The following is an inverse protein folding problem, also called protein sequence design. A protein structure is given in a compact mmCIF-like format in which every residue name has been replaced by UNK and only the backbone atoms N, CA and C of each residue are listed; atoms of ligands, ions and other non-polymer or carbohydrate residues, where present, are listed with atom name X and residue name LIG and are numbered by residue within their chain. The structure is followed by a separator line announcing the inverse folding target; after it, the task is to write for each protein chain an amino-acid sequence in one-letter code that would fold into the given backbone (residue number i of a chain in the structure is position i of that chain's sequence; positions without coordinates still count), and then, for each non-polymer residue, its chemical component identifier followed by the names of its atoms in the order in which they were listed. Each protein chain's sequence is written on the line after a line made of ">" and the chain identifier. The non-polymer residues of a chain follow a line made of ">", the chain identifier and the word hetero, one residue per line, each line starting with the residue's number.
data_IF_668012158613
#
_entry.id   IF_668012158613
#
_cell.length_a   1.000
_cell.length_b   1.000
_cell.length_c   1.000
_cell.angle_alpha   90.00
_cell.angle_beta   90.00
_cell.angle_gamma   90.00
#
_symmetry.space_group_name_H-M   'P 1'
#
loop_
_entity.id
_entity.type
_entity.pdbx_description
1 polymer ?
#
# COMPACT_ATOMS: atom_id res chain seq x y z
N UNK A 1 16.39 16.64 -17.06
CA UNK A 1 15.12 17.42 -17.48
C UNK A 1 14.46 16.92 -18.14
N UNK A 2 13.18 15.37 -17.68
CA UNK A 2 13.06 14.83 -18.80
C UNK A 2 11.95 13.71 -17.92
N UNK A 3 12.11 14.63 -16.95
CA UNK A 3 10.95 13.06 -16.10
C UNK A 3 9.38 13.72 -15.79
N UNK A 4 9.27 14.35 -16.73
CA UNK A 4 7.55 15.42 -15.81
C UNK A 4 6.44 14.82 -16.60
N UNK A 5 6.46 13.98 -17.71
CA UNK A 5 5.58 13.56 -18.66
C UNK A 5 4.44 12.35 -18.25
N UNK A 6 4.84 11.33 -17.65
CA UNK A 6 3.98 10.48 -17.49
C UNK A 6 3.06 10.14 -16.58
N UNK A 7 3.15 11.20 -15.43
CA UNK A 7 2.11 10.83 -14.25
C UNK A 7 1.52 12.07 -14.22
N UNK A 8 1.35 13.06 -15.38
CA UNK A 8 0.17 14.59 -14.54
C UNK A 8 -0.70 13.84 -15.84
N UNK A 9 -0.97 13.18 -16.10
CA UNK A 9 -2.13 13.25 -17.40
C UNK A 9 -3.27 12.11 -16.53
N UNK A 10 -4.29 12.87 -16.84
CA UNK A 10 -5.23 12.59 -16.91
C UNK A 10 -6.85 12.50 -15.11
N UNK A 11 -6.17 13.77 -14.62
CA UNK A 11 -6.98 14.46 -13.58
C UNK A 11 -7.44 15.54 -14.27
N UNK A 12 -8.94 15.38 -14.64
CA UNK A 12 -9.84 16.66 -15.38
C UNK A 12 -10.48 17.26 -14.43
N UNK A 13 -10.10 16.70 -12.92
CA UNK A 13 -10.32 18.19 -11.68
C UNK A 13 -8.32 18.65 -11.71
N UNK A 14 -7.53 18.31 -11.62
CA UNK A 14 -6.58 19.07 -11.63
C UNK A 14 -6.60 20.18 -12.74
N UNK A 15 -6.86 19.66 -14.40
CA UNK A 15 -6.53 20.76 -14.87
C UNK A 15 -7.84 21.43 -15.31
N UNK A 16 -8.79 21.55 -14.72
CA UNK A 16 -10.10 22.44 -14.36
C UNK A 16 -9.40 23.29 -12.98
N UNK A 17 -9.08 22.54 -12.22
CA UNK A 17 -9.09 23.34 -10.53
C UNK A 17 -7.36 23.46 -9.84
N UNK A 18 -6.53 23.49 -10.64
CA UNK A 18 -5.23 23.38 -10.34
C UNK A 18 -4.98 22.39 -9.38
N UNK A 19 -3.90 22.51 -8.58
CA UNK A 19 -2.70 21.40 -7.45
C UNK A 19 -3.95 21.45 -6.50
N UNK A 20 -4.62 20.60 -5.73
CA UNK A 20 -5.94 20.98 -4.77
C UNK A 20 -4.94 20.69 -3.68
N UNK A 21 -3.90 19.57 -3.55
CA UNK A 21 -2.95 19.12 -2.34
C UNK A 21 -2.13 21.09 -2.07
N UNK A 22 -1.70 21.48 -2.52
CA UNK A 22 -1.54 22.80 -2.97
C UNK A 22 -2.23 24.10 -2.30
N UNK A 23 -3.27 23.89 -2.67
CA UNK A 23 -4.29 25.10 -2.21
C UNK A 23 -4.78 24.78 -1.17
N UNK A 24 -5.43 23.42 -0.59
CA UNK A 24 -6.15 23.05 0.68
C UNK A 24 -4.72 23.26 1.27
N UNK A 25 -3.13 22.84 1.26
CA UNK A 25 -1.96 23.32 2.20
C UNK A 25 -2.19 24.67 3.22
N UNK A 26 -2.27 25.72 1.60
CA UNK A 26 -2.06 27.16 1.74
C UNK A 26 -3.27 27.32 2.45
N UNK A 27 -4.66 26.87 2.63
CA UNK A 27 -5.46 27.78 3.42
C UNK A 27 -5.48 27.13 4.53
N UNK A 28 -5.26 25.98 4.87
CA UNK A 28 -5.63 25.53 5.69
C UNK A 28 -4.56 26.27 7.32
N UNK A 29 -3.09 26.07 6.74
CA UNK A 29 -2.13 27.16 7.44
C UNK A 29 -2.20 28.41 7.76
N UNK A 30 -3.18 28.88 6.89
CA UNK A 30 -3.32 30.62 7.49
C UNK A 30 -4.63 30.46 8.42
N UNK A 31 -4.90 29.54 8.64
CA UNK A 31 -5.73 28.98 9.77
C UNK A 31 -5.29 28.62 10.91
N UNK A 32 -3.78 28.34 10.64
CA UNK A 32 -3.61 27.24 11.81
C UNK A 32 -3.34 25.97 11.88
N UNK A 33 -4.72 25.31 10.93
CA UNK A 33 -4.47 24.33 10.99
C UNK A 33 -3.58 22.93 10.27
N UNK A 34 -3.47 21.58 10.48
CA UNK A 34 -2.20 21.05 9.96
C UNK A 34 -3.13 20.31 9.33
N UNK A 35 -2.46 20.12 8.00
CA UNK A 35 -3.21 19.33 7.19
C UNK A 35 -1.61 17.63 6.92
N UNK A 36 -3.40 16.58 6.42
CA UNK A 36 -2.50 15.22 6.87
C UNK A 36 -3.68 14.76 5.71
N UNK A 37 -2.63 13.97 4.86
CA UNK A 37 -2.88 13.91 3.45
C UNK A 37 -3.64 12.25 3.25
N UNK A 38 -4.26 12.43 3.37
CA UNK A 38 -5.17 10.82 3.27
C UNK A 38 -4.64 9.90 1.71
N UNK A 39 -4.15 8.90 1.78
CA UNK A 39 -3.82 8.36 0.90
C UNK A 39 -4.36 6.73 1.38
N UNK A 40 -5.18 6.37 -0.13
CA UNK A 40 -5.81 4.96 -0.23
C UNK A 40 -4.31 4.19 -0.67
N UNK A 41 -3.70 3.01 0.53
CA UNK A 41 -2.90 2.28 0.01
C UNK A 41 -3.30 0.84 -1.44
N UNK A 42 -2.78 0.48 -1.55
CA UNK A 42 -3.05 -1.20 -2.38
C UNK A 42 -4.01 -1.17 -3.59
N UNK A 43 -5.19 -0.29 -3.07
CA UNK A 43 -6.67 -0.69 -3.43
C UNK A 43 -6.23 0.04 -5.07
N UNK A 44 -7.31 -0.84 -6.32
CA UNK A 44 -7.28 -0.44 -7.52
C UNK A 44 -8.85 -0.16 -7.95
N UNK A 45 -9.94 -0.43 -6.88
CA UNK A 45 -11.03 -0.19 -7.34
C UNK A 45 -11.82 0.87 -8.06
N UNK A 46 -11.25 1.93 -8.22
CA UNK A 46 -11.33 3.07 -8.55
C UNK A 46 -10.08 3.55 -9.95
N UNK A 47 -8.87 2.65 -10.13
CA UNK A 47 -7.96 2.84 -11.03
C UNK A 47 -8.55 2.80 -12.41
N UNK A 48 -7.20 3.61 -13.50
CA UNK A 48 -8.12 2.85 -14.91
C UNK A 48 -8.13 1.48 -15.33
N UNK A 49 -8.89 1.38 -16.26
CA UNK A 49 -9.03 -0.18 -16.43
C UNK A 49 -7.53 -0.81 -16.87
N UNK A 50 -7.09 0.08 -17.85
CA UNK A 50 -6.03 -0.22 -18.59
C UNK A 50 -4.31 -0.69 -17.67
N UNK A 51 -4.61 0.06 -16.69
CA UNK A 51 -3.59 -0.13 -15.38
C UNK A 51 -3.90 -0.90 -14.70
N UNK A 52 -5.17 -1.41 -14.26
CA UNK A 52 -5.51 -2.92 -13.72
C UNK A 52 -4.64 -3.82 -14.54
N UNK A 53 -5.19 -3.99 -15.77
CA UNK A 53 -4.44 -5.15 -16.32
C UNK A 53 -3.58 -5.11 -16.66
N UNK A 54 -2.61 -3.81 -17.14
CA UNK A 54 -0.91 -3.64 -16.58
C UNK A 54 -0.74 -4.58 -15.61
N UNK A 55 -0.83 -3.96 -14.25
CA UNK A 55 -0.92 -5.09 -12.96
C UNK A 55 -0.68 -6.31 -12.79
N UNK A 56 -2.45 -6.94 -13.53
CA UNK A 56 -2.72 -8.51 -13.54
C UNK A 56 -1.91 -8.88 -14.25
N UNK A 57 -1.48 -8.53 -15.44
CA UNK A 57 -0.09 -9.02 -16.38
C UNK A 57 1.06 -9.00 -16.14
N UNK A 58 1.91 -8.49 -14.72
CA UNK A 58 3.00 -8.26 -14.32
C UNK A 58 2.57 -9.22 -12.86
N UNK A 59 2.04 -9.84 -12.60
CA UNK A 59 2.13 -10.45 -11.58
C UNK A 59 1.98 -9.74 -10.45
N UNK A 60 1.62 -8.42 -10.51
CA UNK A 60 1.69 -7.28 -9.60
C UNK A 60 0.04 -6.94 -8.47
N UNK A 61 -0.75 -7.88 -9.34
CA UNK A 61 -2.34 -7.93 -7.75
C UNK A 61 -2.23 -9.08 -7.23
N UNK A 62 -3.31 -8.87 -6.33
CA UNK A 62 -3.24 -9.92 -4.89
C UNK A 62 -4.37 -10.66 -6.43
N UNK A 63 -4.55 -12.72 -5.39
CA UNK A 63 -5.13 -13.32 -6.00
C UNK A 63 -5.29 -14.59 -4.93
N UNK A 64 -6.31 -14.56 -5.07
CA UNK A 64 -7.87 -15.70 -4.01
C UNK A 64 -7.00 -16.61 -4.19
N UNK A 65 -7.73 -17.47 -2.86
CA UNK A 65 -6.99 -19.15 -2.95
C UNK A 65 -7.15 -19.82 -4.29
N UNK A 66 -8.42 -19.46 -4.96
CA UNK A 66 -8.98 -20.38 -5.80
C UNK A 66 -8.26 -19.74 -7.55
N UNK A 67 -7.45 -18.73 -6.96
CA UNK A 67 -6.68 -18.13 -8.19
C UNK A 67 -7.40 -17.12 -8.84
N UNK A 68 -8.22 -16.38 -8.53
CA UNK A 68 -9.04 -15.35 -9.23
C UNK A 68 -8.50 -13.82 -8.92
N UNK A 69 -8.20 -13.03 -9.91
CA UNK A 69 -7.15 -11.69 -9.38
C UNK A 69 -8.19 -10.88 -9.05
N UNK A 70 -7.89 -10.10 -7.77
CA UNK A 70 -8.37 -9.09 -6.98
C UNK A 70 -7.91 -7.54 -7.20
N UNK A 71 -8.66 -6.73 -6.99
CA UNK A 71 -7.99 -5.13 -7.81
C UNK A 71 -7.41 -4.59 -6.32
N UNK A 72 -6.26 -5.53 -5.69
CA UNK A 72 -5.82 -4.96 -4.91
C UNK A 72 -4.34 -5.24 -5.44
N UNK A 73 -3.65 -4.35 -5.17
CA UNK A 73 -1.55 -4.44 -5.57
C UNK A 73 -1.28 -5.39 -4.07
N UNK A 74 -0.49 -6.24 -4.72
CA UNK A 74 0.15 -7.39 -3.67
C UNK A 74 1.17 -6.21 -3.05
N UNK A 75 1.11 -6.73 -1.54
CA UNK A 75 2.14 -5.59 -1.17
C UNK A 75 3.83 -6.24 -0.62
N UNK A 76 3.18 -7.65 -0.65
CA UNK A 76 5.08 -8.04 -1.00
C UNK A 76 5.72 -8.01 -2.43
N UNK A 77 5.44 -7.07 -3.55
CA UNK A 77 5.91 -7.56 -4.56
C UNK A 77 6.75 -6.13 -4.89
N UNK A 78 7.91 -6.22 -4.54
CA UNK A 78 8.76 -5.24 -4.63
C UNK A 78 8.78 -4.02 -5.22
N UNK A 79 7.88 -3.95 -6.75
CA UNK A 79 7.59 -2.99 -7.52
C UNK A 79 6.06 -2.39 -7.22
N UNK A 80 5.73 -2.40 -6.10
CA UNK A 80 4.77 -2.23 -5.35
C UNK A 80 5.15 -1.55 -4.72
N UNK A 81 5.75 -2.14 -3.64
CA UNK A 81 6.34 -1.52 -2.35
C UNK A 81 6.93 -0.49 -2.57
N UNK A 82 7.80 -0.37 -3.72
CA UNK A 82 8.20 0.98 -4.37
C UNK A 82 7.29 2.17 -4.82
N UNK A 83 6.84 1.31 -5.57
CA UNK A 83 5.41 2.73 -6.08
C UNK A 83 4.32 3.60 -4.90
N UNK A 84 4.41 2.42 -3.96
CA UNK A 84 3.44 2.80 -2.58
C UNK A 84 4.63 4.23 -1.83
N UNK A 85 5.72 3.46 -1.84
CA UNK A 85 6.36 4.39 -1.19
C UNK A 85 6.78 5.55 -1.92
N UNK A 86 7.22 5.68 -2.89
CA UNK A 86 7.46 6.72 -3.62
C UNK A 86 6.36 8.00 -3.80
N UNK A 87 5.16 7.07 -3.73
CA UNK A 87 4.00 8.13 -4.19
C UNK A 87 3.81 8.66 -2.97
N UNK A 88 4.24 8.34 -1.68
CA UNK A 88 3.88 8.72 -0.15
C UNK A 88 5.18 9.81 -0.14
N UNK A 89 6.47 9.62 -0.52
CA UNK A 89 7.56 9.96 -0.62
C UNK A 89 7.15 11.85 -1.70
N UNK A 90 6.42 11.48 -1.98
CA UNK A 90 6.43 12.68 -3.20
C UNK A 90 5.40 13.30 -2.88
N UNK A 91 4.44 12.88 -1.82
CA UNK A 91 3.95 14.11 -1.07
C UNK A 91 4.59 15.27 -0.34
N UNK A 92 5.28 14.44 0.52
CA UNK A 92 5.77 14.63 1.08
C UNK A 92 7.40 16.08 0.60
N UNK A 93 8.00 15.53 -0.19
CA UNK A 93 8.45 16.54 -1.26
C UNK A 93 8.21 17.73 -1.51
N UNK A 94 7.16 17.73 -2.05
CA UNK A 94 6.46 18.35 -2.88
C UNK A 94 5.00 19.50 -2.53
N UNK A 95 5.13 18.76 -1.11
CA UNK A 95 3.94 20.17 0.02
C UNK A 95 3.87 20.01 1.15
N UNK A 96 4.29 21.07 1.94
CA UNK A 96 4.03 21.47 2.86
C UNK A 96 3.12 21.06 4.09
N UNK A 97 2.94 19.49 3.38
CA UNK A 97 2.00 18.62 4.52
C UNK A 97 2.46 18.88 6.41
N UNK A 98 1.95 18.30 7.15
CA UNK A 98 1.95 18.30 8.08
C UNK A 98 1.97 16.64 8.60
N UNK A 99 1.24 15.79 7.89
CA UNK A 99 1.12 14.45 8.30
C UNK A 99 0.64 14.05 6.50
N UNK A 100 0.80 12.85 7.08
CA UNK A 100 0.24 11.40 5.96
C UNK A 100 -0.48 10.49 7.21
N UNK A 101 -1.60 10.63 6.39
CA UNK A 101 -2.57 9.26 6.83
C UNK A 101 -3.04 8.21 6.17
N UNK A 102 -2.50 7.31 6.01
CA UNK A 102 -2.68 6.21 5.79
C UNK A 102 -4.16 5.28 5.92
N UNK A 103 -4.80 4.85 5.00
CA UNK A 103 -5.56 4.25 4.73
C UNK A 103 -5.90 3.20 3.59
N UNK A 104 -6.64 1.79 3.97
CA UNK A 104 -6.14 0.24 3.44
C UNK A 104 -4.92 -0.12 3.64
N UNK A 105 -3.90 0.10 4.44
CA UNK A 105 -2.48 -0.04 4.79
C UNK A 105 -2.65 -1.58 5.14
N UNK A 106 -3.05 -2.78 4.25
CA UNK A 106 -3.68 -4.31 4.94
C UNK A 106 -3.88 -4.66 3.68
N UNK A 107 -4.45 -6.01 3.97
CA UNK A 107 -5.03 -6.69 3.04
C UNK A 107 -6.55 -6.30 2.70
N UNK A 108 -7.42 -6.80 1.47
CA UNK A 108 -8.72 -6.94 1.66
C UNK A 108 -9.31 -7.39 2.62
N UNK A 109 -9.00 -8.32 2.76
CA UNK A 109 -9.39 -9.64 3.55
C UNK A 109 -8.67 -10.62 3.86
N UNK A 110 -9.13 -11.77 4.23
CA UNK A 110 -8.69 -13.69 4.41
C UNK A 110 -7.90 -13.85 3.47
N UNK A 111 -8.86 -13.70 2.48
CA UNK A 111 -8.99 -14.07 0.94
C UNK A 111 -7.36 -13.57 -0.16
N UNK A 112 -7.22 -12.42 0.49
CA UNK A 112 -5.91 -11.73 -0.11
C UNK A 112 -4.47 -11.71 0.32
N UNK A 113 -3.65 -12.56 0.20
CA UNK A 113 -3.05 -12.58 -0.88
C UNK A 113 -2.41 -14.24 -1.25
N UNK A 114 -3.10 -14.95 -2.60
CA UNK A 114 -2.52 -16.08 -2.50
C UNK A 114 -1.76 -16.14 -3.85
N UNK A 115 -1.32 -14.92 -4.36
CA UNK A 115 -0.44 -15.42 -5.97
C UNK A 115 1.23 -16.23 -5.42
N UNK A 116 1.57 -16.51 -7.17
CA UNK A 116 2.74 -17.10 -6.97
C UNK A 116 4.11 -16.35 -6.34
N UNK A 117 3.80 -15.47 -6.83
CA UNK A 117 5.24 -14.22 -5.77
C UNK A 117 5.09 -13.97 -4.45
N UNK A 118 3.76 -14.33 -4.23
CA UNK A 118 3.81 -14.72 -2.60
C UNK A 118 4.67 -15.88 -2.13
N UNK A 119 3.86 -17.04 -2.67
CA UNK A 119 4.63 -18.08 -2.27
C UNK A 119 6.35 -18.42 -2.34
N UNK A 120 6.57 -17.86 -3.50
CA UNK A 120 7.72 -17.66 -4.05
C UNK A 120 8.89 -16.49 -2.37
N UNK A 121 8.60 -15.47 -2.58
CA UNK A 121 8.86 -14.48 -1.37
C UNK A 121 8.62 -15.39 -0.46
N UNK A 122 7.61 -15.64 0.26
CA UNK A 122 7.10 -16.38 1.34
C UNK A 122 8.24 -17.46 1.84
N UNK A 123 8.64 -18.64 0.63
CA UNK A 123 9.49 -19.63 0.92
C UNK A 123 10.80 -19.06 1.38
N UNK A 124 11.24 -18.14 0.35
CA UNK A 124 12.63 -17.13 0.18
C UNK A 124 13.29 -16.75 1.93
N UNK A 125 11.95 -15.80 2.72
CA UNK A 125 12.26 -15.21 3.60
C UNK A 125 12.24 -16.17 4.15
N UNK A 126 11.22 -17.22 4.60
CA UNK A 126 11.37 -18.18 5.92
C UNK A 126 12.94 -19.29 5.89
N UNK A 127 13.11 -19.23 4.36
CA UNK A 127 13.99 -20.21 3.98
C UNK A 127 13.70 -21.88 4.04
N UNK A 128 12.02 -21.76 3.78
CA UNK A 128 11.03 -23.01 3.81
C UNK A 128 10.50 -23.19 1.75
N UNK A 129 10.47 -24.18 1.50
CA UNK A 129 9.67 -24.04 0.24
C UNK A 129 8.34 -24.86 0.71
N UNK A 130 7.01 -24.19 0.48
CA UNK A 130 5.62 -24.44 1.04
C UNK A 130 5.02 -25.62 -0.43
N UNK A 131 4.80 -26.86 0.13
CA UNK A 131 4.68 -27.67 -1.01
C UNK A 131 3.47 -27.82 -1.67
N UNK A 132 2.39 -28.19 -0.32
CA UNK A 132 0.64 -27.42 -0.77
C UNK A 132 0.30 -26.30 -1.15
N UNK A 133 0.61 -25.34 -1.80
CA UNK A 133 0.24 -23.82 -2.50
C UNK A 133 -1.18 -23.87 -2.99
N UNK A 134 -2.09 -22.89 -2.02
CA UNK A 134 -1.93 -22.59 -1.00
C UNK A 134 -2.44 -23.07 0.53
N UNK A 135 -2.75 -23.98 0.59
CA UNK A 135 -3.58 -24.85 1.66
C UNK A 135 -2.82 -24.92 2.68
N UNK A 136 -1.44 -25.36 2.55
CA UNK A 136 -0.19 -25.49 3.74
C UNK A 136 -0.20 -23.37 4.61
N UNK A 137 -0.63 -22.93 3.67
CA UNK A 137 -0.68 -21.86 4.51
C UNK A 137 -2.35 -20.89 5.09
N UNK A 138 -3.21 -21.63 4.41
CA UNK A 138 -4.94 -21.06 4.80
C UNK A 138 -5.15 -21.91 5.79
N UNK A 139 -5.49 -23.47 5.87
CA UNK A 139 -5.65 -24.70 6.67
C UNK A 139 -4.41 -25.51 7.39
N UNK A 140 -3.18 -25.01 6.75
CA UNK A 140 -2.05 -26.32 7.16
C UNK A 140 -0.98 -26.05 8.03
N UNK A 141 -0.26 -26.33 8.38
CA UNK A 141 0.68 -26.03 9.48
C UNK A 141 1.63 -24.95 9.67
N UNK A 142 1.88 -24.26 8.46
CA UNK A 142 2.46 -23.14 8.42
C UNK A 142 1.29 -21.92 8.15
N UNK A 143 0.29 -22.12 8.64
CA UNK A 143 -0.88 -21.08 8.95
C UNK A 143 -0.34 -19.32 9.59
N UNK A 144 0.23 -20.18 10.51
CA UNK A 144 0.41 -18.44 11.39
C UNK A 144 1.46 -18.18 11.27
N UNK A 145 2.81 -18.73 10.79
CA UNK A 145 4.01 -18.19 9.49
C UNK A 145 3.53 -17.51 8.92
N UNK A 146 2.78 -17.33 7.74
CA UNK A 146 2.26 -16.92 7.06
C UNK A 146 1.56 -15.77 7.33
N UNK A 147 0.91 -15.56 8.19
CA UNK A 147 -0.13 -14.61 9.24
C UNK A 147 0.94 -13.68 9.44
N UNK A 148 1.99 -13.72 10.22
CA UNK A 148 3.12 -13.55 10.65
C UNK A 148 3.81 -12.21 9.19
N UNK A 149 4.20 -13.33 8.60
CA UNK A 149 4.63 -12.74 7.35
C UNK A 149 4.40 -11.76 6.24
N UNK A 150 2.64 -11.97 6.42
CA UNK A 150 1.66 -11.02 5.89
C UNK A 150 1.89 -9.85 6.49
N UNK A 151 1.32 -9.83 7.55
CA UNK A 151 1.31 -8.23 8.75
C UNK A 151 3.39 -7.61 8.57
N UNK A 152 4.06 -8.07 8.69
CA UNK A 152 5.71 -7.49 8.04
C UNK A 152 5.40 -6.93 7.22
N UNK A 153 4.63 -7.67 5.87
CA UNK A 153 4.42 -7.05 4.27
C UNK A 153 3.98 -5.23 4.40
N UNK A 154 3.52 -5.38 5.15
CA UNK A 154 2.36 -3.89 5.55
C UNK A 154 3.32 -3.26 6.47
N UNK A 155 3.80 -3.66 7.64
CA UNK A 155 4.78 -3.23 8.42
C UNK A 155 5.70 -2.54 7.61
N UNK A 156 7.14 -3.57 7.25
CA UNK A 156 7.79 -2.76 6.31
C UNK A 156 7.43 -1.38 5.68
N UNK A 157 5.99 -1.41 4.98
CA UNK A 157 6.27 -0.43 4.25
C UNK A 157 6.14 0.87 5.28
N UNK A 158 5.32 0.75 6.21
CA UNK A 158 5.07 1.68 7.31
C UNK A 158 5.73 2.15 7.87
N UNK A 159 6.91 1.00 8.10
CA UNK A 159 8.42 1.55 8.97
C UNK A 159 9.36 2.17 7.87
N UNK A 160 9.32 2.22 6.74
CA UNK A 160 10.18 2.84 5.16
C UNK A 160 9.11 3.98 5.04
N UNK A 161 8.50 4.20 5.03
CA UNK A 161 7.29 5.76 5.07
C UNK A 161 7.60 6.18 6.38
N UNK A 162 7.32 5.92 7.25
CA UNK A 162 8.12 6.86 8.60
C UNK A 162 9.11 7.52 8.82
N UNK A 163 10.18 6.18 8.10
CA UNK A 163 12.01 6.22 8.43
C UNK A 163 12.41 7.68 7.03
N UNK A 164 12.00 7.43 6.11
CA UNK A 164 11.79 8.50 5.05
C UNK A 164 11.62 9.63 4.70
N UNK A 165 10.02 9.38 5.58
CA UNK A 165 9.38 10.82 5.69
C UNK A 165 9.63 11.76 6.59
N UNK A 166 10.46 11.27 7.52
CA UNK A 166 10.91 11.90 8.75
C UNK A 166 12.32 12.41 8.03
N UNK A 167 12.96 11.86 7.60
CA UNK A 167 14.05 12.64 7.00
C UNK A 167 13.90 13.15 6.22
N UNK A 168 13.10 13.57 5.34
CA UNK A 168 12.85 14.82 4.25
C UNK A 168 12.07 16.21 5.09
N UNK A 169 11.19 15.64 6.11
CA UNK A 169 10.80 16.74 6.56
C UNK A 169 10.33 16.68 8.39
N UNK A 170 11.20 17.53 9.33
CA UNK A 170 11.64 16.79 10.78
C UNK A 170 10.10 17.67 11.28
N UNK A 171 9.49 16.36 12.04
CA UNK A 171 8.17 16.65 12.57
C UNK A 171 7.13 16.01 11.90
N UNK A 172 7.15 15.78 10.44
CA UNK A 172 5.75 14.82 10.01
C UNK A 172 5.67 13.94 11.06
N UNK A 173 3.62 13.91 10.87
CA UNK A 173 3.33 13.03 11.40
C UNK A 173 2.93 11.83 10.74
N UNK A 174 2.43 10.65 11.14
CA UNK A 174 2.45 9.64 10.27
C UNK A 174 1.18 9.16 10.98
N UNK A 175 0.13 8.53 10.76
CA UNK A 175 -1.24 8.10 11.19
C UNK A 175 -1.76 7.55 10.02
N UNK A 176 -2.78 5.80 11.08
CA UNK A 176 -3.25 5.19 10.08
C UNK A 176 -4.56 5.07 10.11
N UNK A 177 -5.65 4.29 9.51
CA UNK A 177 -6.87 3.98 9.45
C UNK A 177 -6.66 2.34 9.91
N UNK A 178 -7.02 1.90 10.97
CA UNK A 178 -7.07 0.55 11.68
C UNK A 178 -8.21 0.26 12.19
N UNK A 179 -8.70 -1.09 12.00
CA UNK A 179 -9.44 -2.05 12.76
C UNK A 179 -8.97 -2.51 14.36
N UNK A 180 -10.45 -2.16 15.71
CA UNK A 180 -9.97 -2.52 16.67
C UNK A 180 -10.04 -3.87 17.09
N UNK A 181 -10.32 -4.84 16.37
CA UNK A 181 -10.67 -6.17 16.90
C UNK A 181 -9.52 -7.25 16.80
N UNK A 182 -8.92 -7.40 17.67
CA UNK A 182 -7.49 -8.09 17.60
C UNK A 182 -7.75 -9.25 18.74
N UNK A 183 -7.43 -10.29 17.85
CA UNK A 183 -6.76 -10.79 16.87
C UNK A 183 -7.20 -10.78 15.71
N UNK A 184 -8.79 -10.34 15.35
CA UNK A 184 -9.47 -10.64 14.51
C UNK A 184 -8.60 -9.82 12.88
N UNK A 185 -8.54 -8.59 13.06
CA UNK A 185 -7.57 -7.84 12.00
C UNK A 185 -6.34 -8.36 11.52
N UNK A 186 -5.79 -8.61 12.76
CA UNK A 186 -4.35 -9.61 12.42
C UNK A 186 -4.46 -11.13 10.96
N UNK A 187 -5.51 -11.53 11.25
CA UNK A 187 -5.76 -12.56 10.87
C UNK A 187 -6.32 -12.48 9.43
N UNK A 188 -7.31 -11.50 9.22
CA UNK A 188 -8.09 -10.94 8.58
C UNK A 188 -7.45 -10.22 7.02
N UNK A 189 -7.08 -9.23 7.83
CA UNK A 189 -6.24 -7.97 7.21
C UNK A 189 -4.60 -7.65 6.80
N UNK A 190 -4.07 -8.20 8.05
CA UNK A 190 -3.00 -8.33 8.28
C UNK A 190 -2.70 -7.23 9.03
N UNK A 191 -2.84 -6.42 9.59
CA UNK A 191 -2.42 -5.38 11.01
C UNK A 191 -2.62 -5.80 12.20
N UNK A 192 -1.85 -5.26 12.80
CA UNK A 192 -1.16 -5.90 13.89
C UNK A 192 -0.16 -4.81 14.97
#
# INVERSE_FOLDING_TARGET
>A
MESLRHWHLYSKTFDKYGDQIAQCVKAAHRNGLEVHVWKVNWNLSHAPEDFIQKMRKAGRTQVSPTGEPIDWLCPSHPDNFRLELDSLLEIVRKYEVDGLHLDYIRYPSSEGCYCDGCRERFSRDTGKAVKNWPSDVITGTRREEYLNWRCEQITRLVRAVHEQARKLRKGLKLSAAVFSNYPACREQVGQD
#
